data_IF_537512811574
#
_entry.id   IF_537512811574
#
_cell.length_a   1.000
_cell.length_b   1.000
_cell.length_c   1.000
_cell.angle_alpha   90.00
_cell.angle_beta   90.00
_cell.angle_gamma   90.00
#
_symmetry.space_group_name_H-M   'P 1'
#
loop_
_entity.id
_entity.type
_entity.pdbx_description
1 polymer ?
#
# COMPACT_ATOMS: atom_id res chain seq x y z
N UNK A 1 5.29 -5.28 -18.12
CA UNK A 1 5.87 -3.97 -17.52
C UNK A 1 6.43 -4.29 -16.08
N UNK A 2 7.39 -3.47 -15.45
CA UNK A 2 7.37 -3.74 -14.19
C UNK A 2 7.18 -3.08 -13.02
N UNK A 3 6.51 -3.55 -12.07
CA UNK A 3 6.08 -2.70 -10.82
C UNK A 3 6.40 -2.61 -9.61
N UNK A 4 6.91 -1.64 -8.69
CA UNK A 4 7.63 -1.25 -7.84
C UNK A 4 7.01 -1.23 -6.76
N UNK A 5 6.77 -2.13 -6.00
CA UNK A 5 5.67 -2.07 -4.21
C UNK A 5 6.52 -2.36 -3.46
N UNK A 6 5.86 -2.32 -2.05
CA UNK A 6 5.91 -2.72 -1.03
C UNK A 6 5.29 -3.34 -0.13
N UNK A 7 5.46 -4.74 0.48
CA UNK A 7 4.88 -5.72 1.32
C UNK A 7 5.37 -5.81 2.26
N UNK A 8 4.51 -5.31 3.83
CA UNK A 8 4.92 -5.20 5.25
C UNK A 8 4.21 -6.53 5.93
N UNK A 9 4.73 -7.16 6.59
CA UNK A 9 4.50 -8.60 7.16
C UNK A 9 4.86 -8.51 8.54
N UNK A 10 3.96 -8.65 9.65
CA UNK A 10 4.09 -9.30 10.73
C UNK A 10 5.15 -10.81 10.99
N UNK A 11 6.03 -11.21 11.54
CA UNK A 11 6.04 -12.22 11.20
C UNK A 11 6.11 -13.28 13.10
N UNK A 12 5.31 -14.41 12.67
CA UNK A 12 4.94 -14.73 14.19
C UNK A 12 6.14 -15.21 15.08
N UNK A 13 6.22 -15.86 15.98
CA UNK A 13 7.07 -15.56 17.14
C UNK A 13 7.91 -17.20 16.84
N UNK A 14 6.97 -18.01 16.27
CA UNK A 14 7.98 -19.19 15.75
C UNK A 14 8.58 -19.07 14.51
N UNK A 15 8.58 -17.94 13.72
CA UNK A 15 9.76 -17.28 12.32
C UNK A 15 10.77 -16.75 13.27
N UNK A 16 11.73 -17.04 14.00
CA UNK A 16 12.82 -16.05 14.45
C UNK A 16 13.73 -15.63 13.52
N UNK A 17 13.98 -17.05 12.59
CA UNK A 17 15.22 -16.91 11.63
C UNK A 17 14.98 -16.57 10.19
N UNK A 18 15.68 -14.98 10.31
CA UNK A 18 15.42 -14.34 9.25
C UNK A 18 16.30 -15.15 7.73
N UNK A 19 17.19 -16.33 8.05
CA UNK A 19 17.97 -15.88 7.25
C UNK A 19 17.45 -17.74 6.18
N UNK A 20 17.16 -18.61 6.97
CA UNK A 20 15.88 -19.49 6.63
C UNK A 20 14.74 -18.88 5.73
N UNK A 21 13.94 -17.79 6.38
CA UNK A 21 12.77 -17.23 5.43
C UNK A 21 13.21 -16.30 4.34
N UNK A 22 14.23 -16.16 4.20
CA UNK A 22 14.98 -15.23 2.99
C UNK A 22 15.27 -16.10 2.20
N UNK A 23 15.58 -17.51 2.47
CA UNK A 23 15.87 -18.69 1.37
C UNK A 23 14.16 -19.40 0.95
N UNK A 24 13.78 -19.56 1.83
CA UNK A 24 12.18 -20.14 1.25
C UNK A 24 11.95 -19.11 0.82
N UNK A 25 11.89 -17.98 1.05
CA UNK A 25 11.12 -16.94 -0.02
C UNK A 25 11.99 -16.73 -1.58
N UNK A 26 13.15 -16.80 -1.42
CA UNK A 26 13.57 -17.08 -2.78
C UNK A 26 13.42 -18.24 -3.55
N UNK A 27 13.14 -18.95 -3.11
CA UNK A 27 12.88 -20.61 -3.66
C UNK A 27 10.94 -20.38 -3.89
N UNK A 28 10.39 -19.38 -3.33
CA UNK A 28 8.94 -19.08 -3.81
C UNK A 28 8.82 -18.47 -4.67
N UNK A 29 10.27 -17.71 -5.50
CA UNK A 29 10.70 -16.54 -6.43
C UNK A 29 10.03 -14.90 -5.83
N UNK A 30 10.36 -15.27 -4.91
CA UNK A 30 10.59 -13.66 -4.14
C UNK A 30 12.09 -13.17 -4.43
N UNK A 31 12.73 -13.48 -5.48
CA UNK A 31 14.22 -13.09 -6.17
C UNK A 31 14.16 -12.05 -6.24
N UNK A 32 12.97 -11.08 -6.92
CA UNK A 32 12.95 -9.85 -7.42
C UNK A 32 12.46 -8.99 -6.00
N UNK A 33 12.61 -9.43 -4.82
CA UNK A 33 12.64 -8.59 -3.74
C UNK A 33 13.44 -8.14 -2.82
N UNK A 34 14.00 -6.94 -2.67
CA UNK A 34 14.48 -6.74 -1.66
C UNK A 34 14.41 -6.44 -0.39
N UNK A 35 14.55 -7.55 0.43
CA UNK A 35 13.85 -8.24 2.00
C UNK A 35 14.91 -6.91 3.03
N UNK A 36 13.74 -6.44 3.91
CA UNK A 36 14.28 -5.79 5.13
C UNK A 36 13.78 -5.65 6.19
N UNK A 37 14.67 -6.08 7.30
CA UNK A 37 14.52 -6.52 9.04
C UNK A 37 14.41 -5.47 9.50
N UNK A 38 14.24 -4.31 9.19
CA UNK A 38 14.64 -3.31 10.24
C UNK A 38 13.88 -2.87 11.85
N UNK A 39 12.90 -4.07 11.94
CA UNK A 39 12.30 -4.17 13.43
C UNK A 39 11.99 -5.34 13.85
N UNK A 40 12.02 -5.72 15.10
CA UNK A 40 11.89 -7.19 15.54
C UNK A 40 10.49 -7.77 15.19
N UNK A 41 10.45 -8.90 14.47
CA UNK A 41 9.19 -9.02 14.28
C UNK A 41 8.37 -8.84 13.05
N UNK A 42 8.96 -8.03 12.56
CA UNK A 42 8.84 -7.05 11.07
C UNK A 42 9.67 -7.37 10.17
N UNK A 43 8.85 -7.46 8.98
CA UNK A 43 9.64 -7.98 7.63
C UNK A 43 8.67 -7.13 6.44
N UNK A 44 9.39 -6.43 6.02
CA UNK A 44 9.48 -5.75 4.39
C UNK A 44 10.04 -5.97 3.15
N UNK A 45 9.18 -6.22 2.29
CA UNK A 45 9.72 -6.69 0.95
C UNK A 45 9.62 -5.72 0.23
N UNK A 46 10.26 -4.92 -0.56
CA UNK A 46 10.41 -3.68 -1.75
C UNK A 46 10.52 -4.99 -3.21
N UNK A 47 9.25 -5.23 -3.82
CA UNK A 47 9.25 -5.83 -5.42
C UNK A 47 9.73 -5.09 -6.50
N UNK A 48 10.53 -5.49 -7.40
CA UNK A 48 10.82 -4.81 -8.91
C UNK A 48 9.58 -5.82 -9.50
N UNK A 49 8.81 -5.98 -9.38
CA UNK A 49 7.83 -7.62 -10.13
C UNK A 49 7.47 -6.87 -11.59
N UNK A 50 7.60 -8.47 -12.30
CA UNK A 50 6.91 -8.17 -13.94
C UNK A 50 5.06 -8.66 -13.43
N UNK A 51 4.47 -8.07 -14.22
CA UNK A 51 3.37 -8.40 -14.76
C UNK A 51 2.87 -7.84 -15.53
N UNK A 52 1.42 -8.47 -16.22
CA UNK A 52 0.03 -7.87 -17.04
C UNK A 52 -0.44 -6.51 -16.65
N UNK A 53 -0.48 -6.48 -15.02
CA UNK A 53 -1.15 -5.58 -14.38
C UNK A 53 -0.76 -5.55 -12.97
N UNK A 54 -0.70 -3.87 -12.48
CA UNK A 54 0.05 -3.78 -11.24
C UNK A 54 -0.64 -5.08 -10.02
N UNK A 55 -2.02 -5.22 -10.18
CA UNK A 55 -3.04 -6.03 -9.92
C UNK A 55 -1.97 -7.44 -9.59
N UNK A 56 -1.84 -7.80 -10.61
CA UNK A 56 -1.59 -9.12 -10.77
C UNK A 56 -0.47 -9.30 -9.81
N UNK A 57 0.31 -8.46 -10.74
CA UNK A 57 2.14 -8.43 -9.60
C UNK A 57 1.96 -8.29 -7.99
N UNK A 58 1.06 -7.72 -7.70
CA UNK A 58 1.03 -7.71 -6.21
C UNK A 58 0.12 -8.87 -6.08
N UNK A 59 -0.68 -9.55 -6.63
CA UNK A 59 -0.85 -11.23 -6.33
C UNK A 59 -0.25 -11.79 -6.20
N UNK A 60 0.28 -12.31 -7.26
CA UNK A 60 1.54 -13.13 -7.43
C UNK A 60 2.53 -13.79 -6.41
N UNK A 61 2.64 -12.10 -5.81
CA UNK A 61 4.15 -11.69 -4.56
C UNK A 61 2.74 -12.07 -3.21
N UNK A 62 1.77 -11.47 -3.11
CA UNK A 62 0.87 -12.16 -1.74
C UNK A 62 1.13 -13.95 -1.89
N UNK A 63 0.87 -14.22 -2.92
CA UNK A 63 0.65 -16.39 -2.40
C UNK A 63 2.08 -16.60 -2.71
N UNK A 64 3.38 -15.94 -3.46
CA UNK A 64 4.34 -16.37 -2.98
C UNK A 64 4.82 -16.57 -2.20
N UNK A 65 4.76 -15.55 -0.84
CA UNK A 65 4.84 -15.01 0.19
C UNK A 65 3.85 -16.16 1.26
N UNK A 66 3.05 -16.28 1.24
CA UNK A 66 2.14 -16.69 1.56
C UNK A 66 2.27 -18.61 1.75
N UNK A 67 2.71 -18.38 0.37
CA UNK A 67 3.45 -20.36 0.31
C UNK A 67 4.70 -20.30 1.31
N UNK A 68 5.21 -19.48 0.84
CA UNK A 68 6.86 -19.10 1.49
C UNK A 68 6.85 -18.77 3.20
N UNK A 69 5.97 -18.54 3.60
CA UNK A 69 5.95 -18.01 5.50
C UNK A 69 4.36 -17.67 5.44
N UNK A 70 3.43 -18.74 5.68
CA UNK A 70 2.15 -19.29 5.88
C UNK A 70 1.64 -18.55 6.89
N UNK A 71 2.51 -18.27 8.12
CA UNK A 71 2.32 -17.63 9.75
C UNK A 71 2.02 -16.36 9.54
N UNK A 72 2.84 -15.47 8.54
CA UNK A 72 3.38 -14.10 8.39
C UNK A 72 1.80 -13.65 8.08
N UNK A 73 1.58 -12.24 8.75
CA UNK A 73 0.31 -11.57 8.85
C UNK A 73 1.02 -9.91 7.95
N UNK A 74 0.01 -9.93 6.73
CA UNK A 74 -0.26 -8.56 6.22
C UNK A 74 -0.30 -7.90 6.60
N UNK A 75 0.61 -6.41 7.33
CA UNK A 75 0.16 -5.06 7.74
C UNK A 75 -0.42 -4.58 6.57
N UNK A 76 0.94 -4.02 5.57
CA UNK A 76 0.15 -2.78 4.67
C UNK A 76 0.90 -4.25 3.22
N UNK A 77 0.15 -3.23 2.43
CA UNK A 77 0.70 -2.53 0.78
C UNK A 77 1.56 -1.56 0.70
N UNK A 78 2.08 -1.07 -0.12
CA UNK A 78 2.41 -0.05 -0.40
C UNK A 78 2.67 0.22 -1.71
N UNK A 79 2.66 1.48 -2.24
CA UNK A 79 2.38 2.63 -1.42
C UNK A 79 0.65 2.94 -1.48
N UNK A 80 0.33 3.01 -0.36
CA UNK A 80 -1.05 3.68 -0.51
C UNK A 80 -1.34 4.40 0.60
N UNK A 81 -0.81 4.48 1.95
CA UNK A 81 -1.03 5.49 2.99
C UNK A 81 0.01 6.47 3.35
N UNK A 82 -0.63 7.89 3.20
CA UNK A 82 0.60 8.47 2.89
C UNK A 82 -0.22 9.72 3.00
N UNK A 83 0.93 10.34 3.34
CA UNK A 83 1.07 12.44 3.85
C UNK A 83 0.99 13.14 3.01
N UNK A 84 1.25 14.38 3.31
CA UNK A 84 1.48 15.60 1.70
C UNK A 84 2.56 15.45 1.17
N UNK A 85 3.74 15.05 2.14
CA UNK A 85 4.90 14.97 1.59
C UNK A 85 5.40 14.13 0.39
N UNK A 86 4.88 12.58 0.91
CA UNK A 86 4.72 11.77 -0.10
C UNK A 86 4.20 11.94 -1.40
N UNK A 87 2.73 12.36 -1.35
CA UNK A 87 1.82 12.63 -2.52
C UNK A 87 2.78 13.90 -3.17
N UNK A 88 3.52 14.76 -2.33
CA UNK A 88 4.58 15.53 -3.41
C UNK A 88 5.17 15.59 -3.95
N UNK A 89 6.00 14.69 -3.69
CA UNK A 89 7.55 13.22 -4.28
C UNK A 89 6.73 13.06 -5.43
N UNK A 90 5.58 12.00 -5.38
CA UNK A 90 5.03 11.84 -6.62
C UNK A 90 4.68 12.53 -7.61
N UNK A 91 4.06 13.49 -7.17
CA UNK A 91 3.53 14.46 -7.85
C UNK A 91 4.31 15.55 -8.81
N UNK A 92 5.88 15.41 -8.14
CA UNK A 92 7.12 16.41 -8.69
C UNK A 92 6.45 17.52 -7.99
N UNK A 93 6.01 17.63 -7.01
CA UNK A 93 5.96 19.66 -6.35
C UNK A 93 6.31 19.65 -5.21
N UNK A 94 6.62 20.84 -4.45
CA UNK A 94 6.93 20.98 -3.30
C UNK A 94 5.19 20.44 -2.24
N UNK A 95 6.02 19.87 -0.31
CA UNK A 95 4.79 19.89 0.25
C UNK A 95 4.15 21.45 0.77
N UNK A 96 4.95 22.33 0.57
CA UNK A 96 4.11 23.74 0.35
C UNK A 96 2.80 23.74 -0.55
N UNK A 97 3.56 23.49 -1.52
CA UNK A 97 2.49 23.80 -2.38
C UNK A 97 1.45 23.14 -2.82
N UNK A 98 1.21 21.52 -2.90
CA UNK A 98 0.84 20.24 -1.99
C UNK A 98 -0.68 20.83 -0.87
N UNK A 99 0.16 21.42 0.16
CA UNK A 99 -1.00 21.85 1.81
C UNK A 99 -1.61 23.23 1.10
N UNK A 100 -0.75 23.95 0.37
CA UNK A 100 -2.19 25.11 -0.18
C UNK A 100 -3.40 24.93 -1.09
N UNK A 101 -2.80 23.74 -2.24
CA UNK A 101 -3.71 22.81 -3.10
C UNK A 101 -4.46 22.37 -2.23
N UNK A 102 -4.66 22.06 -1.23
CA UNK A 102 -5.78 21.32 -0.16
C UNK A 102 -6.44 21.85 0.22
N UNK A 103 -6.02 23.03 0.61
CA UNK A 103 -6.52 24.42 1.45
C UNK A 103 -7.59 25.08 0.67
N UNK A 104 -6.88 25.60 -0.76
CA UNK A 104 -7.54 25.90 -1.94
C UNK A 104 -8.95 25.31 -2.47
N UNK A 105 -8.87 23.98 -2.11
CA UNK A 105 -9.79 23.08 -2.51
C UNK A 105 -10.62 22.28 -1.86
N UNK A 106 -10.81 22.59 -0.30
CA UNK A 106 -11.05 21.65 0.64
C UNK A 106 -12.18 21.05 0.36
N UNK A 107 -13.20 21.49 -0.46
CA UNK A 107 -14.37 20.38 -0.78
C UNK A 107 -14.20 19.66 -1.56
N UNK A 108 -12.88 19.87 -2.62
CA UNK A 108 -13.08 18.94 -3.30
C UNK A 108 -11.90 17.81 -3.60
N UNK A 109 -11.21 18.34 -2.41
CA UNK A 109 -10.01 17.57 -1.99
C UNK A 109 -10.10 16.20 -1.38
N UNK A 110 -9.86 14.84 -1.75
CA UNK A 110 -9.80 13.72 -1.06
C UNK A 110 -9.65 13.61 0.30
N UNK A 111 -10.91 13.06 1.25
CA UNK A 111 -10.93 13.46 2.50
C UNK A 111 -9.62 11.98 2.32
N UNK A 112 -9.55 12.56 4.14
CA UNK A 112 -8.41 11.87 4.58
C UNK A 112 -8.98 10.76 5.44
N UNK A 113 -8.16 9.53 5.07
CA UNK A 113 -8.15 8.14 6.06
C UNK A 113 -8.39 8.14 7.64
N UNK A 114 -7.48 8.87 7.66
CA UNK A 114 -6.96 9.09 9.06
C UNK A 114 -6.85 10.89 9.16
N UNK A 115 -7.72 11.40 10.37
CA UNK A 115 -7.37 12.76 10.77
C UNK A 115 -7.13 13.01 12.33
N UNK A 116 -5.62 12.86 12.67
CA UNK A 116 -5.05 13.39 13.80
C UNK A 116 -3.85 14.28 13.81
N UNK A 117 -2.57 14.20 14.60
CA UNK A 117 -1.85 14.64 14.76
C UNK A 117 -1.01 15.03 12.96
N UNK A 118 -1.15 13.87 12.59
CA UNK A 118 -0.92 13.77 10.88
C UNK A 118 -1.79 13.32 10.28
N UNK A 119 -2.46 14.14 9.19
CA UNK A 119 -3.52 13.10 8.26
C UNK A 119 -2.40 12.23 7.30
N UNK A 120 -3.68 11.78 6.90
CA UNK A 120 -3.19 10.24 6.47
C UNK A 120 -3.95 10.34 5.46
N UNK A 121 -3.60 9.92 3.83
CA UNK A 121 -4.26 9.77 2.51
C UNK A 121 -4.44 8.21 2.39
N UNK A 122 -5.25 8.01 1.27
CA UNK A 122 -5.20 6.88 -0.02
C UNK A 122 -4.37 7.76 -1.02
N UNK A 123 -3.38 7.49 -1.52
CA UNK A 123 -2.07 7.85 -2.67
C UNK A 123 -3.03 8.03 -3.78
N UNK A 124 -3.69 6.91 -3.82
CA UNK A 124 -4.60 6.55 -5.29
C UNK A 124 -5.97 8.05 -5.44
N UNK A 125 -6.40 7.91 -3.93
CA UNK A 125 -7.37 8.66 -4.23
C UNK A 125 -7.35 10.16 -4.83
N UNK A 126 -5.52 10.43 -4.16
CA UNK A 126 -4.88 11.92 -4.09
C UNK A 126 -4.20 12.46 -5.85
N UNK A 127 -3.62 11.36 -6.31
CA UNK A 127 -3.13 10.88 -7.65
C UNK A 127 -4.56 10.99 -8.83
N UNK A 128 -5.45 10.56 -8.15
CA UNK A 128 -6.74 10.45 -9.44
C UNK A 128 -7.15 11.73 -9.34
N UNK A 129 -7.61 12.49 -8.22
CA UNK A 129 -8.31 13.74 -8.01
C UNK A 129 -7.15 14.80 -8.84
N UNK A 130 -5.93 14.99 -8.49
CA UNK A 130 -4.94 15.68 -9.41
C UNK A 130 -4.87 15.01 -11.14
N UNK A 131 -4.97 13.69 -11.40
CA UNK A 131 -5.10 13.78 -12.70
C UNK A 131 -6.13 14.35 -13.23
N UNK A 132 -7.36 14.24 -12.89
CA UNK A 132 -8.82 14.80 -13.18
C UNK A 132 -8.46 16.12 -13.20
N UNK A 133 -7.67 16.98 -12.76
CA UNK A 133 -7.08 18.40 -12.67
C UNK A 133 -6.74 18.60 -13.60
N UNK A 134 -5.57 17.86 -13.85
CA UNK A 134 -4.85 18.19 -15.04
C UNK A 134 -3.45 19.20 -14.48
N UNK A 135 -2.35 18.80 -15.25
CA UNK A 135 -1.08 19.72 -15.32
C UNK A 135 -0.29 18.94 -14.35
N UNK A 136 -0.59 17.53 -14.43
CA UNK A 136 -0.15 17.00 -13.03
C UNK A 136 1.08 15.22 -14.25
N UNK A 137 2.09 15.56 -14.16
CA UNK A 137 2.68 14.11 -15.35
C UNK A 137 2.80 12.79 -14.14
N UNK A 138 1.91 12.28 -13.24
CA UNK A 138 1.74 10.83 -13.05
C UNK A 138 1.92 9.66 -13.91
N UNK A 139 3.06 9.43 -12.77
CA UNK A 139 3.06 7.67 -14.39
C UNK A 139 2.24 7.30 -13.83
N UNK A 140 1.34 6.14 -15.06
CA UNK A 140 0.54 5.28 -14.71
C UNK A 140 0.63 4.00 -14.09
N UNK A 141 1.52 3.51 -14.06
CA UNK A 141 2.34 2.19 -13.44
C UNK A 141 2.36 3.07 -11.55
N UNK A 142 2.29 3.78 -11.11
CA UNK A 142 2.62 4.55 -9.90
C UNK A 142 1.46 4.37 -9.43
N UNK A 143 0.22 5.00 -10.40
CA UNK A 143 -0.99 4.95 -9.96
C UNK A 143 -2.05 3.74 -9.95
N UNK A 144 -1.47 2.83 -10.29
CA UNK A 144 -2.28 1.24 -10.65
C UNK A 144 -1.46 0.38 -9.51
N UNK A 145 -0.30 0.66 -9.43
CA UNK A 145 0.02 0.20 -7.92
C UNK A 145 -0.71 0.63 -6.85
N UNK A 146 -0.67 2.01 -6.43
CA UNK A 146 -1.47 2.97 -5.66
C UNK A 146 -2.90 2.58 -5.33
N UNK A 147 -3.76 1.91 -6.68
CA UNK A 147 -4.96 1.72 -6.32
C UNK A 147 -4.95 0.29 -6.57
N UNK A 148 -4.34 -0.78 -6.27
CA UNK A 148 -3.90 -2.21 -6.19
C UNK A 148 -3.94 -2.21 -4.83
N UNK A 149 -2.84 -1.70 -4.35
CA UNK A 149 -2.16 -1.73 -2.84
C UNK A 149 -3.35 -1.37 -2.10
N UNK A 150 -4.33 -0.27 -2.31
CA UNK A 150 -5.49 0.64 -1.38
C UNK A 150 -6.68 -1.06 -1.41
N UNK A 151 -7.02 -1.54 -2.60
CA UNK A 151 -7.57 -2.35 -2.13
C UNK A 151 -7.57 -3.37 -1.68
N UNK A 152 -6.01 -3.90 -1.33
CA UNK A 152 -6.00 -5.21 -0.84
C UNK A 152 -5.18 -4.81 0.43
N UNK A 153 -5.24 -3.40 1.06
CA UNK A 153 -5.25 -2.87 2.43
C UNK A 153 -6.68 -2.66 2.72
N UNK A 154 -7.92 -2.44 1.97
CA UNK A 154 -9.18 -2.54 2.29
C UNK A 154 -9.60 -3.64 2.39
N UNK A 155 -9.21 -5.02 1.65
CA UNK A 155 -10.19 -6.41 1.71
C UNK A 155 -8.78 -7.00 3.32
N UNK A 156 -8.23 -6.40 3.45
CA UNK A 156 -7.26 -6.72 5.36
C UNK A 156 -8.27 -6.43 5.46
N UNK A 157 -8.97 -4.91 5.99
CA UNK A 157 -9.28 -3.90 6.82
C UNK A 157 -10.94 -4.74 7.09
N UNK A 158 -11.15 -4.59 5.96
CA UNK A 158 -12.92 -5.52 5.94
C UNK A 158 -12.87 -6.62 6.67
N UNK A 159 -11.80 -7.94 6.57
CA UNK A 159 -11.51 -9.34 7.62
C UNK A 159 -11.96 -8.68 8.93
N UNK A 160 -11.20 -7.85 9.37
CA UNK A 160 -11.56 -6.92 10.88
C UNK A 160 -12.82 -7.10 11.28
N UNK A 161 -13.80 -6.51 10.51
CA UNK A 161 -15.11 -6.36 10.54
C UNK A 161 -15.92 -7.25 11.24
N UNK A 162 -16.70 -7.46 12.21
CA UNK A 162 -17.36 -8.54 12.84
C UNK A 162 -18.73 -8.47 11.81
N UNK A 163 -18.92 -9.81 11.29
CA UNK A 163 -19.97 -10.63 10.36
C UNK A 163 -21.08 -9.28 11.26
N UNK A 164 -21.59 -9.32 12.22
CA UNK A 164 -22.85 -9.00 12.49
C UNK A 164 -22.95 -7.26 12.38
N UNK A 165 -22.05 -6.79 12.57
CA UNK A 165 -21.89 -5.00 12.54
C UNK A 165 -21.76 -4.79 11.39
N UNK A 166 -21.13 -5.15 10.34
CA UNK A 166 -20.63 -5.21 8.89
C UNK A 166 -22.03 -4.70 8.39
N UNK A 167 -23.45 -5.61 8.72
CA UNK A 167 -24.63 -5.38 7.94
C UNK A 167 -25.31 -3.83 8.66
N UNK A 168 -25.11 -3.28 10.08
CA UNK A 168 -25.71 -2.55 10.67
C UNK A 168 -24.84 -1.03 10.25
N UNK A 169 -23.97 -1.29 10.28
CA UNK A 169 -22.56 -0.09 9.76
C UNK A 169 -22.24 0.58 8.10
N UNK A 170 -22.64 -0.59 7.49
CA UNK A 170 -22.64 -0.16 6.04
C UNK A 170 -23.97 0.71 5.60
N UNK A 171 -24.88 0.64 6.40
CA UNK A 171 -26.30 2.06 6.41
C UNK A 171 -25.46 3.47 7.12
N UNK A 172 -24.97 3.47 8.03
CA UNK A 172 -24.46 4.50 8.45
C UNK A 172 -23.23 5.42 8.52
N UNK A 173 -22.31 4.64 7.44
CA UNK A 173 -20.91 4.91 7.00
C UNK A 173 -21.09 5.25 5.56
N UNK A 174 -21.75 5.07 4.81
CA UNK A 174 -21.90 5.23 3.37
C UNK A 174 -22.61 6.40 3.36
#
# INVERSE_FOLDING_TARGET
>A
MEYVFTLKYRLAAEDCDLDEIVERLGEAGCDDATIGVGQPGRMALVFAREGASAFEALISALKDIKQAVPSARLVEAGPDFVGLTDVAEVAGVSRQNMRKLMLSHAIDFPPPVHEGSASVWHLSDILGWLTARGGYEIKADVFDVAKSAKQINLAKEARELEPQLNRRLEFLVA
#
